data_IF_407105434784
#
_entry.id   IF_407105434784
#
_cell.length_a   1.000
_cell.length_b   1.000
_cell.length_c   1.000
_cell.angle_alpha   90.00
_cell.angle_beta   90.00
_cell.angle_gamma   90.00
#
_symmetry.space_group_name_H-M   'P 1'
#
loop_
_entity.id
_entity.type
_entity.pdbx_description
1 polymer ?
#
# COMPACT_ATOMS: atom_id res chain seq x y z
N UNK A 1 61.67 16.27 -38.21
CA UNK A 1 60.76 16.82 -38.32
C UNK A 1 59.71 16.74 -36.86
N UNK A 2 59.79 17.97 -36.28
CA UNK A 2 58.98 17.63 -34.99
C UNK A 2 57.80 18.57 -35.46
N UNK A 3 56.50 17.92 -35.10
CA UNK A 3 55.34 18.92 -34.66
C UNK A 3 54.87 18.45 -34.01
N UNK A 4 54.69 19.60 -32.82
CA UNK A 4 54.34 19.81 -31.47
C UNK A 4 53.46 20.56 -31.71
N UNK A 5 52.17 20.02 -31.32
CA UNK A 5 50.99 20.92 -31.42
C UNK A 5 50.28 20.80 -30.01
N UNK A 6 50.41 21.71 -29.35
CA UNK A 6 49.87 22.33 -28.37
C UNK A 6 48.52 22.70 -28.25
N UNK A 7 47.89 22.55 -26.98
CA UNK A 7 46.52 23.44 -26.81
C UNK A 7 46.22 23.02 -25.60
N UNK A 8 45.59 23.99 -24.74
CA UNK A 8 45.42 24.02 -23.35
C UNK A 8 43.85 24.02 -22.71
N UNK A 9 44.26 24.17 -21.69
CA UNK A 9 42.96 23.88 -20.70
C UNK A 9 41.70 25.30 -21.12
N UNK A 10 40.97 24.19 -21.18
CA UNK A 10 39.03 24.75 -20.70
C UNK A 10 38.44 24.06 -20.62
N UNK A 11 37.86 23.10 -19.40
CA UNK A 11 36.81 24.42 -18.47
C UNK A 11 36.54 23.38 -17.39
N UNK A 12 36.83 23.91 -15.99
CA UNK A 12 36.86 23.91 -14.41
C UNK A 12 35.12 23.81 -14.39
N UNK A 13 34.64 22.12 -14.29
CA UNK A 13 32.82 22.78 -14.22
C UNK A 13 33.17 22.26 -12.61
N UNK A 14 33.64 23.46 -11.83
CA UNK A 14 33.44 23.43 -10.60
C UNK A 14 32.13 23.71 -10.34
N UNK A 15 31.12 23.01 -10.17
CA UNK A 15 29.53 23.23 -9.98
C UNK A 15 29.30 24.07 -8.41
N UNK A 16 29.42 25.48 -8.70
CA UNK A 16 29.22 26.00 -7.49
C UNK A 16 27.35 25.54 -7.44
N UNK A 17 27.46 24.91 -6.44
CA UNK A 17 25.95 24.63 -5.99
C UNK A 17 25.62 25.80 -4.99
N UNK A 18 24.72 26.78 -5.62
CA UNK A 18 24.02 27.98 -5.36
C UNK A 18 23.15 26.86 -3.86
N UNK A 19 23.40 27.88 -2.66
CA UNK A 19 22.32 27.13 -1.92
C UNK A 19 20.79 26.95 -1.74
N UNK A 20 20.27 27.48 -2.78
CA UNK A 20 18.40 28.30 -3.12
C UNK A 20 17.70 27.57 -3.45
N UNK A 21 18.30 26.42 -4.78
CA UNK A 21 17.14 25.31 -5.59
C UNK A 21 17.12 24.14 -5.59
N UNK A 22 16.39 24.25 -4.09
CA UNK A 22 15.44 23.00 -3.71
C UNK A 22 14.70 22.62 -4.99
N UNK A 23 15.18 22.31 -6.02
CA UNK A 23 13.72 21.57 -6.91
C UNK A 23 14.51 20.50 -7.00
N UNK A 24 13.14 19.84 -6.13
CA UNK A 24 12.95 18.09 -6.08
C UNK A 24 12.54 17.66 -7.59
N UNK A 25 13.36 17.06 -7.87
CA UNK A 25 13.06 16.91 -9.41
C UNK A 25 13.06 15.23 -9.64
N UNK A 26 12.67 14.45 -8.86
CA UNK A 26 12.23 13.17 -8.64
C UNK A 26 11.76 12.76 -7.07
N UNK A 27 10.83 11.59 -7.29
CA UNK A 27 9.58 11.61 -6.47
C UNK A 27 10.54 11.08 -5.41
N UNK A 28 11.30 10.21 -5.80
CA UNK A 28 12.66 9.72 -4.38
C UNK A 28 13.86 10.46 -3.43
N UNK A 29 13.13 12.09 -4.18
CA UNK A 29 13.85 12.87 -2.97
C UNK A 29 12.74 12.92 -1.77
N UNK A 30 11.85 12.82 -1.80
CA UNK A 30 11.03 13.53 -1.14
C UNK A 30 10.83 13.12 0.03
N UNK A 31 10.86 13.44 1.38
CA UNK A 31 10.98 13.03 2.86
C UNK A 31 10.08 12.05 3.07
N UNK A 32 10.74 10.91 3.68
CA UNK A 32 10.04 9.84 3.97
C UNK A 32 8.48 9.61 4.58
N UNK A 33 8.35 10.89 5.34
CA UNK A 33 6.88 11.31 5.98
C UNK A 33 6.11 11.38 4.75
N UNK A 34 6.24 12.55 3.96
CA UNK A 34 5.96 13.00 2.49
C UNK A 34 5.08 11.39 1.78
N UNK A 35 6.63 10.32 1.67
CA UNK A 35 5.90 9.12 0.65
C UNK A 35 5.14 8.35 1.54
N UNK A 36 5.23 8.41 2.99
CA UNK A 36 4.60 7.54 3.87
C UNK A 36 3.11 8.39 3.72
N UNK A 37 2.76 9.24 3.93
CA UNK A 37 1.63 10.09 3.25
C UNK A 37 0.59 9.88 2.50
N UNK A 38 1.81 9.79 1.20
CA UNK A 38 1.30 9.39 -0.50
C UNK A 38 0.74 7.93 -0.08
N UNK A 39 1.36 7.17 0.15
CA UNK A 39 1.73 5.81 0.35
C UNK A 39 -0.08 5.24 0.99
N UNK A 40 -0.45 6.15 2.07
CA UNK A 40 -1.38 6.09 2.74
C UNK A 40 -2.62 6.40 2.49
N UNK A 41 -2.69 6.67 1.00
CA UNK A 41 -4.06 6.71 0.17
C UNK A 41 -4.24 5.57 -0.71
N UNK A 42 -3.43 4.41 -1.10
CA UNK A 42 -3.42 3.72 -1.83
C UNK A 42 -3.83 2.45 -1.36
N UNK A 43 -4.42 1.24 -2.22
CA UNK A 43 -5.46 -0.01 -2.13
C UNK A 43 -3.88 -0.57 -1.10
N UNK A 44 -3.76 -1.70 -0.22
CA UNK A 44 -3.16 -2.83 0.14
C UNK A 44 -2.37 -3.26 -0.99
N UNK A 45 -3.23 -3.65 -2.15
CA UNK A 45 -2.69 -4.19 -3.34
C UNK A 45 -1.67 -3.46 -3.94
N UNK A 46 -1.94 -2.13 -4.24
CA UNK A 46 -0.84 -1.42 -4.61
C UNK A 46 0.40 -1.22 -3.86
N UNK A 47 0.52 -1.06 -2.23
CA UNK A 47 1.40 -1.42 -1.43
C UNK A 47 2.75 -2.12 -2.28
N UNK A 48 2.14 -3.51 -2.42
CA UNK A 48 2.90 -4.79 -2.71
C UNK A 48 3.88 -4.21 -4.38
N UNK A 49 2.79 -3.61 -5.08
CA UNK A 49 3.80 -2.80 -6.50
C UNK A 49 4.45 -2.05 -5.82
N UNK A 50 4.58 -1.08 -4.92
CA UNK A 50 5.29 0.09 -4.46
C UNK A 50 6.70 -0.60 -4.01
N UNK A 51 6.27 -1.37 -2.79
CA UNK A 51 7.76 -2.65 -2.18
C UNK A 51 8.58 -2.88 -3.96
N UNK A 52 8.27 -2.67 -4.88
CA UNK A 52 8.67 -3.50 -6.14
C UNK A 52 9.74 -2.48 -6.71
N UNK A 53 9.25 -1.44 -6.31
CA UNK A 53 9.89 -0.10 -7.41
C UNK A 53 11.42 0.17 -6.64
N UNK A 54 11.55 0.59 -5.46
CA UNK A 54 12.75 0.69 -4.85
C UNK A 54 12.88 -0.06 -3.66
N UNK A 55 14.28 0.07 -2.73
CA UNK A 55 14.81 -0.55 -1.31
C UNK A 55 14.16 0.45 -0.07
N UNK A 56 14.10 2.02 -0.77
CA UNK A 56 13.46 2.90 0.65
C UNK A 56 11.91 2.69 -0.01
N UNK A 57 11.27 2.75 -0.51
CA UNK A 57 9.64 2.38 -0.57
C UNK A 57 9.30 0.78 -0.53
N UNK A 58 9.89 0.24 -0.06
CA UNK A 58 10.16 -1.24 0.33
C UNK A 58 9.84 -0.83 1.84
N UNK A 59 11.09 -0.09 2.59
CA UNK A 59 11.04 -0.14 3.89
C UNK A 59 9.86 0.37 4.18
N UNK A 60 8.76 1.28 3.45
CA UNK A 60 8.24 2.69 3.84
C UNK A 60 6.58 1.87 4.15
N UNK A 61 6.66 0.96 2.81
CA UNK A 61 5.76 0.30 2.64
C UNK A 61 5.28 -0.99 3.58
N UNK A 62 6.83 -1.39 4.75
CA UNK A 62 6.56 -2.30 5.67
C UNK A 62 6.08 -1.71 6.90
N UNK A 63 5.91 -0.42 7.17
CA UNK A 63 5.80 0.54 8.17
C UNK A 63 4.68 0.29 8.94
N UNK A 64 4.65 0.65 10.32
CA UNK A 64 3.35 -0.14 10.64
C UNK A 64 2.28 0.93 10.89
N UNK A 65 3.28 1.99 11.26
CA UNK A 65 1.97 3.51 11.06
C UNK A 65 0.87 3.38 9.97
N UNK A 66 1.37 3.13 8.64
CA UNK A 66 1.27 3.01 7.21
C UNK A 66 -0.30 2.14 7.62
N UNK A 67 0.32 0.97 8.02
CA UNK A 67 -0.68 -0.44 8.05
C UNK A 67 -2.06 0.15 9.51
N UNK A 68 -1.38 0.64 10.27
CA UNK A 68 -2.33 0.83 10.93
C UNK A 68 -3.43 1.73 10.85
N UNK A 69 -3.16 2.73 9.26
CA UNK A 69 -4.11 3.56 9.00
C UNK A 69 -5.12 2.96 8.26
N UNK A 70 -4.37 1.91 7.24
CA UNK A 70 -5.31 0.84 6.26
C UNK A 70 -5.89 0.16 7.11
N UNK A 71 -5.84 -0.35 7.91
CA UNK A 71 -7.07 -1.03 8.49
C UNK A 71 -8.52 -0.91 8.85
N UNK A 72 -8.82 0.32 9.05
CA UNK A 72 -10.01 1.19 9.40
C UNK A 72 -10.54 1.10 8.24
N UNK A 73 -10.12 1.19 7.30
CA UNK A 73 -10.42 2.08 5.66
C UNK A 73 -10.74 0.97 4.80
N UNK A 74 -10.36 -0.36 4.86
CA UNK A 74 -10.45 -1.10 4.12
C UNK A 74 -11.05 -2.03 4.95
N UNK A 75 -10.67 -2.89 5.99
CA UNK A 75 -11.51 -3.47 7.07
C UNK A 75 -12.68 -3.27 7.82
N UNK A 76 -13.96 -3.98 8.01
CA UNK A 76 -14.37 -3.83 8.53
C UNK A 76 -14.43 -4.36 10.72
N UNK A 77 -13.25 -4.21 10.94
CA UNK A 77 -12.76 -5.02 12.15
C UNK A 77 -13.42 -3.89 13.10
N UNK A 78 -13.71 -4.13 14.61
CA UNK A 78 -13.65 -3.67 15.56
C UNK A 78 -12.55 -3.71 15.94
N UNK A 79 -11.67 -2.49 16.19
CA UNK A 79 -10.13 -2.57 17.04
C UNK A 79 -10.25 -3.26 17.91
N UNK A 80 -9.65 -4.70 18.38
CA UNK A 80 -9.11 -4.92 19.91
C UNK A 80 -8.05 -4.55 19.66
N UNK A 81 -7.81 -4.35 21.64
CA UNK A 81 -6.66 -3.73 21.66
C UNK A 81 -5.70 -4.90 21.67
N UNK A 82 -4.77 -4.62 21.49
CA UNK A 82 -3.40 -5.73 21.41
C UNK A 82 -3.04 -6.16 20.22
N UNK A 83 -3.55 -5.98 19.16
CA UNK A 83 -3.92 -6.61 17.86
C UNK A 83 -2.46 -5.43 17.01
N UNK A 84 -1.18 -6.94 16.56
CA UNK A 84 -0.43 -5.76 16.03
C UNK A 84 -1.04 -5.14 14.63
N UNK A 85 -0.73 -4.02 14.05
CA UNK A 85 -2.06 -3.01 13.13
C UNK A 85 -0.59 -3.53 12.07
N UNK A 86 0.48 -4.65 11.60
CA UNK A 86 1.31 -4.87 10.18
C UNK A 86 0.79 -5.35 9.25
N UNK A 87 1.66 -5.28 8.17
CA UNK A 87 1.28 -5.87 7.26
C UNK A 87 0.70 -7.42 6.68
N UNK A 88 1.43 -8.51 7.46
CA UNK A 88 1.48 -9.78 7.38
C UNK A 88 -0.11 -10.20 8.36
N UNK A 89 -0.29 -9.46 9.30
CA UNK A 89 -1.36 -9.34 10.02
C UNK A 89 -2.96 -8.57 9.27
N UNK A 90 -2.57 -7.55 8.12
CA UNK A 90 -3.71 -7.26 7.70
C UNK A 90 -4.09 -8.33 6.47
N UNK A 91 -3.18 -8.59 6.30
CA UNK A 91 -3.71 -9.96 4.79
C UNK A 91 -3.91 -11.24 5.41
N UNK A 92 -3.93 -11.84 6.64
CA UNK A 92 -4.36 -12.82 7.51
C UNK A 92 -5.87 -12.37 7.66
N UNK A 93 -6.01 -11.57 8.47
CA UNK A 93 -7.67 -10.84 8.39
C UNK A 93 -8.52 -10.65 7.09
N UNK A 94 -7.63 -9.99 6.16
CA UNK A 94 -8.28 -9.98 4.95
C UNK A 94 -8.89 -11.15 4.07
N UNK A 95 -7.96 -12.44 4.31
CA UNK A 95 -8.05 -13.56 3.92
C UNK A 95 -9.60 -14.30 4.96
N UNK A 96 -9.39 -13.92 6.34
CA UNK A 96 -10.22 -14.32 7.26
C UNK A 96 -12.13 -14.39 7.00
N UNK A 97 -11.82 -12.50 6.89
CA UNK A 97 -12.95 -11.89 6.37
C UNK A 97 -14.02 -12.24 5.21
N UNK A 98 -12.88 -12.40 4.25
CA UNK A 98 -13.31 -13.11 2.73
C UNK A 98 -14.00 -14.40 2.94
N UNK A 99 -13.66 -15.64 4.04
CA UNK A 99 -13.54 -16.71 4.30
C UNK A 99 -15.09 -16.87 5.11
N UNK A 100 -15.14 -15.91 6.03
CA UNK A 100 -16.35 -15.58 7.30
C UNK A 100 -17.71 -15.38 6.22
N UNK A 101 -17.44 -14.14 5.48
CA UNK A 101 -18.53 -14.00 4.10
C UNK A 101 -19.02 -14.35 3.53
N UNK A 102 -17.72 -15.76 2.88
CA UNK A 102 -18.40 -16.61 1.94
C UNK A 102 -19.55 -17.76 2.61
N UNK A 103 -18.88 -17.98 4.05
CA UNK A 103 -19.79 -19.07 4.60
C UNK A 103 -21.44 -18.27 5.37
N UNK A 104 -21.33 -17.14 5.54
CA UNK A 104 -22.30 -17.15 6.12
C UNK A 104 -23.06 -16.31 5.20
N UNK A 105 -22.61 -15.76 3.45
CA UNK A 105 -23.78 -16.07 2.75
C UNK A 105 -24.05 -17.47 2.13
N UNK A 106 -22.80 -18.22 2.63
CA UNK A 106 -23.61 -19.64 2.12
C UNK A 106 -24.91 -20.41 3.10
N UNK A 107 -24.41 -19.93 4.18
CA UNK A 107 -25.43 -20.03 5.39
C UNK A 107 -26.54 -18.97 5.55
N UNK A 108 -26.72 -18.27 4.89
CA UNK A 108 -28.02 -17.24 4.70
C UNK A 108 -28.61 -17.89 3.49
N UNK A 109 -28.17 -18.86 2.40
CA UNK A 109 -28.63 -19.20 1.08
C UNK A 109 -29.23 -20.25 1.57
N UNK A 110 -28.78 -20.91 2.90
CA UNK A 110 -29.25 -22.40 2.93
C UNK A 110 -30.60 -22.28 4.22
N UNK A 111 -30.37 -20.65 4.75
CA UNK A 111 -31.61 -20.78 5.25
C UNK A 111 -33.09 -20.13 5.07
N UNK A 112 -32.49 -19.18 3.44
CA UNK A 112 -34.01 -18.79 2.45
C UNK A 112 -33.70 -20.06 1.90
N UNK A 113 -33.41 -21.06 1.40
CA UNK A 113 -33.86 -22.20 1.03
C UNK A 113 -34.64 -23.40 1.80
N UNK A 114 -34.59 -23.53 2.91
CA UNK A 114 -35.70 -23.90 3.75
C UNK A 114 -36.48 -23.11 4.38
N UNK A 115 -36.50 -21.99 4.46
CA UNK A 115 -38.17 -21.10 4.60
C UNK A 115 -38.45 -20.86 3.46
N UNK A 116 -38.22 -21.24 2.25
CA UNK A 116 -38.75 -21.27 0.94
C UNK A 116 -39.25 -22.70 1.25
N UNK A 117 -39.19 -24.02 1.30
CA UNK A 117 -39.63 -25.07 1.29
C UNK A 117 -40.59 -25.15 2.47
N UNK A 118 -40.07 -24.68 4.01
CA UNK A 118 -41.27 -24.53 4.89
C UNK A 118 -42.41 -23.59 4.12
N UNK A 119 -42.50 -22.32 3.28
CA UNK A 119 -43.11 -21.77 2.67
C UNK A 119 -44.29 -22.40 1.45
N UNK A 120 -43.97 -23.04 1.08
CA UNK A 120 -44.22 -24.18 0.26
C UNK A 120 -45.44 -25.15 0.89
N UNK A 121 -44.54 -25.56 1.80
CA UNK A 121 -45.54 -26.77 2.52
C UNK A 121 -46.91 -26.24 3.48
N UNK A 122 -46.98 -25.30 3.78
CA UNK A 122 -48.20 -24.42 4.22
C UNK A 122 -48.75 -23.03 3.22
N UNK A 123 -48.34 -23.68 2.21
CA UNK A 123 -49.64 -22.67 1.61
C UNK A 123 -50.07 -21.07 1.41
N UNK A 124 -48.64 -20.75 1.98
CA UNK A 124 -48.29 -18.85 1.52
C UNK A 124 -47.85 -18.74 -0.03
N UNK A 125 -48.85 -17.92 -0.21
CA UNK A 125 -48.27 -17.63 -1.89
C UNK A 125 -47.26 -17.56 -2.20
#
# INVERSE_FOLDING_TARGET
>A
MVNTLTNADINKNGTTISPNDSTVTSIKQLPDELLLHIFSFLQAFDLLEVELACHQWKNLAEDKTLWKNLYPKHLKIYWHEGWESNKKSYFITLHGEREDEKIMAFLGSIKHVHNLELAKYIGLP
#
